data_IF_178806926526
#
_entry.id   IF_178806926526
#
_cell.length_a   1.000
_cell.length_b   1.000
_cell.length_c   1.000
_cell.angle_alpha   90.00
_cell.angle_beta   90.00
_cell.angle_gamma   90.00
#
_symmetry.space_group_name_H-M   'P 1'
#
loop_
_entity.id
_entity.type
_entity.pdbx_description
1 polymer ?
#
# COMPACT_ATOMS: atom_id res chain seq x y z
N UNK A 1 -2.12 -19.45 -2.23
CA UNK A 1 -1.30 -20.61 -1.60
C UNK A 1 -0.69 -19.59 -0.13
N UNK A 2 -0.49 -20.00 0.73
CA UNK A 2 -0.46 -19.39 2.05
C UNK A 2 0.88 -19.30 2.25
N UNK A 3 1.76 -17.71 2.07
CA UNK A 3 2.93 -17.53 1.90
C UNK A 3 3.68 -17.46 3.69
N UNK A 4 4.39 -17.35 3.39
CA UNK A 4 5.28 -16.40 4.93
C UNK A 4 6.37 -15.20 4.20
N UNK A 5 6.73 -14.39 5.30
CA UNK A 5 7.70 -13.32 4.70
C UNK A 5 9.04 -14.06 5.20
N UNK A 6 9.69 -14.28 4.06
CA UNK A 6 11.17 -15.09 4.23
C UNK A 6 12.25 -13.96 4.29
N UNK A 7 13.21 -13.46 5.01
CA UNK A 7 14.07 -12.59 4.59
C UNK A 7 15.15 -13.61 3.63
N UNK A 8 15.91 -12.98 2.86
CA UNK A 8 16.42 -13.55 1.44
C UNK A 8 17.77 -12.74 2.46
N UNK A 9 18.97 -13.25 2.06
CA UNK A 9 20.69 -12.98 2.36
C UNK A 9 20.50 -11.50 3.04
N UNK A 10 20.36 -11.99 4.30
CA UNK A 10 19.47 -11.22 5.52
C UNK A 10 21.03 -9.38 6.21
N UNK A 11 21.52 -9.12 5.46
CA UNK A 11 21.37 -8.17 6.33
C UNK A 11 20.42 -6.97 7.01
N UNK A 12 19.68 -8.00 8.12
CA UNK A 12 18.62 -6.91 9.00
C UNK A 12 19.62 -5.80 9.75
N UNK A 13 19.39 -4.49 9.62
CA UNK A 13 19.56 -3.77 10.25
C UNK A 13 18.26 -3.05 10.82
N UNK A 14 18.29 -2.63 12.07
CA UNK A 14 17.30 -1.92 12.91
C UNK A 14 17.59 -1.15 13.88
N UNK A 15 17.97 -0.26 13.67
CA UNK A 15 17.90 1.07 14.43
C UNK A 15 16.75 1.82 15.11
N UNK A 16 16.49 2.11 16.15
CA UNK A 16 15.49 2.45 16.78
C UNK A 16 16.67 3.54 18.01
N UNK A 17 15.55 4.55 18.44
CA UNK A 17 15.57 5.80 19.50
C UNK A 17 15.23 6.26 20.31
N UNK A 18 14.19 5.89 21.27
CA UNK A 18 13.05 6.66 21.98
C UNK A 18 13.06 7.36 23.24
N UNK A 19 12.06 7.86 23.61
CA UNK A 19 12.35 8.83 25.02
C UNK A 19 10.90 8.51 25.54
N UNK A 20 10.98 8.32 26.93
CA UNK A 20 10.05 8.06 27.79
C UNK A 20 10.10 9.58 28.80
N UNK A 21 9.39 10.86 28.78
CA UNK A 21 9.38 11.61 29.56
C UNK A 21 8.02 12.20 29.94
N UNK A 22 7.16 12.75 31.34
CA UNK A 22 6.27 13.16 31.77
C UNK A 22 4.90 12.53 30.88
N UNK A 23 4.96 11.53 30.95
CA UNK A 23 3.48 10.68 30.08
C UNK A 23 3.63 11.15 28.90
N UNK A 24 5.14 11.47 28.03
CA UNK A 24 5.25 11.47 26.88
C UNK A 24 5.80 10.09 26.34
N UNK A 25 5.65 9.35 25.29
CA UNK A 25 6.84 8.12 24.66
C UNK A 25 6.84 9.40 23.07
N UNK A 26 7.99 9.14 23.11
CA UNK A 26 8.49 9.67 21.70
C UNK A 26 9.66 8.72 21.13
N UNK A 27 8.99 7.86 19.65
CA UNK A 27 10.05 7.24 19.17
C UNK A 27 10.78 8.35 17.60
N UNK A 28 11.94 8.50 18.07
CA UNK A 28 12.59 9.75 17.07
C UNK A 28 12.90 8.96 15.65
N UNK A 29 13.51 8.42 15.99
CA UNK A 29 14.17 7.68 14.62
C UNK A 29 13.74 5.63 14.58
N UNK A 30 13.48 5.40 13.36
CA UNK A 30 13.38 3.99 13.35
C UNK A 30 13.51 3.57 11.79
N UNK A 31 14.62 2.52 11.79
CA UNK A 31 15.07 2.42 10.50
C UNK A 31 15.15 0.38 10.88
N UNK A 32 14.24 0.02 9.66
CA UNK A 32 14.97 -1.53 9.82
C UNK A 32 14.73 -1.94 8.40
N UNK A 33 15.36 -2.82 7.77
CA UNK A 33 15.20 -2.88 6.18
C UNK A 33 15.74 -4.45 6.26
N UNK A 34 15.88 -5.14 5.03
CA UNK A 34 16.32 -6.63 4.44
C UNK A 34 16.74 -5.93 3.24
N UNK A 35 17.99 -7.17 2.64
CA UNK A 35 18.24 -6.80 0.77
C UNK A 35 17.07 -7.34 0.78
N UNK A 36 16.54 -8.28 0.99
CA UNK A 36 15.38 -9.07 0.02
C UNK A 36 14.54 -10.09 0.70
N UNK A 37 13.03 -9.83 0.43
CA UNK A 37 11.93 -10.38 1.16
C UNK A 37 11.09 -10.76 0.35
N UNK A 38 10.73 -12.51 0.62
CA UNK A 38 10.19 -13.44 -0.25
C UNK A 38 8.56 -13.77 0.91
N UNK A 39 8.10 -13.51 -0.60
CA UNK A 39 6.36 -14.29 -0.01
C UNK A 39 5.69 -14.78 -1.33
N UNK A 40 5.69 -16.11 -0.90
CA UNK A 40 5.24 -16.92 -2.08
C UNK A 40 6.56 -17.33 -3.44
N UNK A 41 5.44 -16.34 -3.89
CA UNK A 41 6.84 -16.50 -5.43
C UNK A 41 6.55 -15.35 -5.79
N UNK A 42 6.08 -14.38 -4.68
CA UNK A 42 6.68 -12.71 -4.76
C UNK A 42 7.99 -12.20 -4.04
N UNK A 43 8.78 -11.70 -4.71
CA UNK A 43 10.61 -10.84 -4.24
C UNK A 43 10.30 -9.99 -4.39
N UNK A 44 10.30 -9.33 -3.16
CA UNK A 44 10.27 -7.86 -2.86
C UNK A 44 12.08 -7.07 -2.50
N UNK A 45 12.75 -6.67 -3.49
CA UNK A 45 13.91 -6.02 -3.25
C UNK A 45 14.11 -4.94 -2.31
N UNK A 46 15.17 -5.20 -1.32
CA UNK A 46 15.42 -4.26 -0.46
C UNK A 46 14.50 -3.44 -0.05
N UNK A 47 13.40 -3.84 0.66
CA UNK A 47 12.37 -3.33 1.63
C UNK A 47 12.84 -2.36 3.13
N UNK A 48 12.60 -1.41 3.05
CA UNK A 48 13.11 -0.80 3.79
C UNK A 48 12.25 0.00 4.47
N UNK A 49 11.63 0.06 6.32
CA UNK A 49 10.69 1.22 6.93
C UNK A 49 11.89 2.26 7.53
N UNK A 50 11.35 2.90 7.53
CA UNK A 50 11.90 4.19 8.26
C UNK A 50 10.63 5.28 8.90
N UNK A 51 11.04 6.03 9.75
CA UNK A 51 10.30 7.26 10.44
C UNK A 51 10.24 7.95 9.38
N UNK A 52 9.27 8.65 8.86
CA UNK A 52 8.93 10.09 8.32
C UNK A 52 8.90 11.27 9.11
N UNK A 53 7.78 11.07 9.90
CA UNK A 53 7.63 11.84 11.37
C UNK A 53 7.80 11.37 12.37
N UNK A 54 8.59 11.40 13.85
CA UNK A 54 8.49 10.89 15.30
C UNK A 54 7.09 10.33 15.54
N UNK A 55 6.90 9.20 15.97
CA UNK A 55 5.60 8.78 16.86
C UNK A 55 5.73 9.28 18.15
N UNK A 56 4.43 9.60 18.35
CA UNK A 56 4.45 10.47 19.78
C UNK A 56 3.56 10.26 20.29
N UNK A 57 3.37 9.95 21.43
CA UNK A 57 2.14 9.32 22.18
C UNK A 57 2.29 9.89 23.37
N UNK A 58 1.51 11.27 24.14
CA UNK A 58 1.26 12.03 24.69
C UNK A 58 0.29 11.58 25.71
N UNK A 59 0.36 11.43 26.82
CA UNK A 59 -1.29 10.66 27.83
C UNK A 59 -1.88 12.04 28.58
N UNK A 60 -1.51 13.17 28.40
CA UNK A 60 -1.70 13.79 29.38
C UNK A 60 -3.21 14.33 29.10
N UNK A 61 -3.64 13.81 30.17
CA UNK A 61 -5.61 14.20 30.53
C UNK A 61 -5.69 15.60 30.01
N UNK A 62 -5.04 16.51 29.64
CA UNK A 62 -6.01 17.87 29.35
C UNK A 62 -5.47 17.94 27.88
N UNK A 63 -4.62 17.03 27.04
CA UNK A 63 -4.39 17.05 25.61
C UNK A 63 -3.67 15.68 24.87
N UNK A 64 -4.26 14.54 25.33
CA UNK A 64 -4.13 13.46 25.12
C UNK A 64 -3.59 13.29 23.24
N UNK A 65 -2.83 12.92 22.71
CA UNK A 65 -2.49 13.14 21.12
C UNK A 65 -1.56 11.77 21.19
N UNK A 66 -1.53 11.32 20.02
CA UNK A 66 -1.20 10.30 19.04
C UNK A 66 -0.82 10.65 17.69
N UNK A 67 0.37 10.85 17.40
CA UNK A 67 0.44 10.85 15.91
C UNK A 67 1.98 9.93 15.42
N UNK A 68 2.00 10.59 14.10
CA UNK A 68 3.53 9.74 13.29
C UNK A 68 3.37 9.54 11.94
N UNK A 69 4.40 9.32 11.52
CA UNK A 69 4.43 8.90 10.43
C UNK A 69 5.54 7.79 9.60
N UNK A 70 5.10 7.19 9.17
CA UNK A 70 6.32 5.92 8.61
C UNK A 70 6.46 5.90 7.56
N UNK A 71 7.00 5.47 6.90
CA UNK A 71 7.08 5.23 5.08
C UNK A 71 8.07 3.50 4.96
N UNK A 72 7.57 3.12 4.14
CA UNK A 72 7.99 1.81 3.79
C UNK A 72 8.34 1.71 2.25
N UNK A 73 10.10 2.11 1.72
CA UNK A 73 10.52 1.89 0.53
C UNK A 73 10.89 0.52 0.11
N UNK A 74 10.85 0.35 -1.23
CA UNK A 74 11.26 -1.11 -1.80
C UNK A 74 11.56 -0.57 -3.35
N UNK A 75 12.50 -1.78 -3.28
CA UNK A 75 13.40 -1.58 -4.51
C UNK A 75 11.95 -2.20 -5.57
N UNK A 76 12.69 -2.97 -6.69
CA UNK A 76 11.65 -3.69 -7.44
C UNK A 76 11.06 -4.89 -6.72
N UNK A 77 9.91 -5.55 -6.86
CA UNK A 77 9.27 -6.49 -6.88
C UNK A 77 8.96 -7.28 -8.13
N UNK A 78 9.34 -8.68 -7.39
CA UNK A 78 9.30 -9.38 -8.73
C UNK A 78 7.98 -10.58 -8.78
N UNK A 79 7.14 -10.91 -9.69
CA UNK A 79 6.23 -12.12 -9.37
C UNK A 79 6.26 -12.93 -10.39
N UNK A 80 5.70 -14.60 -10.06
CA UNK A 80 5.55 -15.15 -10.93
C UNK A 80 5.30 -14.49 -12.08
N UNK A 81 5.56 -15.20 -13.49
CA UNK A 81 5.57 -15.03 -15.30
C UNK A 81 6.66 -14.02 -15.83
N UNK A 82 7.16 -13.17 -14.56
CA UNK A 82 8.11 -12.07 -14.83
C UNK A 82 7.37 -10.88 -14.75
N UNK A 83 6.71 -10.92 -14.11
CA UNK A 83 5.68 -9.73 -13.88
C UNK A 83 6.48 -8.69 -12.96
N UNK A 84 6.38 -7.35 -12.99
CA UNK A 84 7.24 -6.51 -12.07
C UNK A 84 6.48 -5.32 -11.75
N UNK A 85 6.88 -4.64 -10.38
CA UNK A 85 6.30 -3.50 -10.00
C UNK A 85 7.52 -2.78 -9.67
N UNK A 86 7.60 -1.83 -10.32
CA UNK A 86 8.53 -1.00 -10.14
C UNK A 86 9.20 -0.55 -8.42
N UNK A 87 9.81 0.05 -8.35
CA UNK A 87 10.63 0.49 -6.59
C UNK A 87 9.08 1.40 -6.38
N UNK A 88 9.27 1.18 -5.46
CA UNK A 88 7.81 1.52 -4.54
C UNK A 88 8.08 2.56 -3.18
N UNK A 89 7.53 3.57 -3.17
CA UNK A 89 7.12 4.28 -1.91
C UNK A 89 5.71 4.23 -1.19
N UNK A 90 5.41 3.57 0.10
CA UNK A 90 4.51 3.27 0.91
C UNK A 90 4.39 4.84 2.26
N UNK A 91 3.69 6.05 2.36
CA UNK A 91 3.76 6.78 3.27
C UNK A 91 2.86 6.39 4.07
N UNK A 92 2.48 6.20 5.21
CA UNK A 92 1.69 6.29 6.28
C UNK A 92 1.60 7.13 7.92
N UNK A 93 0.72 7.71 7.36
CA UNK A 93 0.63 8.65 8.96
C UNK A 93 -0.63 8.59 9.86
N UNK A 94 -0.42 8.53 10.78
CA UNK A 94 -1.76 8.19 12.06
C UNK A 94 -1.77 9.75 12.72
N UNK A 95 -3.09 9.97 13.14
CA UNK A 95 -3.34 11.52 14.15
C UNK A 95 -4.54 10.85 14.70
N UNK A 96 -4.48 10.97 16.17
CA UNK A 96 -5.40 10.92 16.98
C UNK A 96 -5.53 11.09 19.04
N UNK A 97 -6.09 10.77 19.20
CA UNK A 97 -5.94 10.75 20.72
C UNK A 97 -4.76 10.18 21.61
N UNK A 98 -4.94 8.42 21.20
CA UNK A 98 -4.58 7.88 21.41
C UNK A 98 -3.81 6.02 20.87
N UNK A 99 -3.31 5.20 21.09
CA UNK A 99 -2.93 4.10 19.76
C UNK A 99 -4.35 3.57 19.66
N UNK A 100 -5.27 3.38 20.25
CA UNK A 100 -7.17 3.05 19.92
C UNK A 100 -8.06 3.50 19.50
N UNK A 101 -7.80 4.93 19.24
CA UNK A 101 -8.46 6.33 18.75
C UNK A 101 -7.77 7.36 17.97
N UNK A 102 -7.86 6.64 16.56
CA UNK A 102 -7.14 7.44 15.83
C UNK A 102 -7.06 7.64 13.86
N UNK A 103 -6.86 8.56 13.19
CA UNK A 103 -7.23 8.99 11.67
C UNK A 103 -5.85 8.85 11.36
N UNK A 104 -5.87 7.61 9.86
CA UNK A 104 -4.71 7.51 9.33
C UNK A 104 -5.16 7.59 7.95
N UNK A 105 -3.83 8.00 7.61
CA UNK A 105 -3.72 7.74 5.68
C UNK A 105 -2.19 7.66 5.59
N UNK A 106 -2.84 7.15 3.74
CA UNK A 106 -1.70 6.19 3.30
C UNK A 106 -1.40 6.82 1.68
N UNK A 107 -0.51 6.72 1.35
CA UNK A 107 -0.53 6.93 -0.50
C UNK A 107 0.90 5.94 -0.90
N UNK A 108 0.73 5.54 -1.70
CA UNK A 108 1.35 4.27 -2.39
C UNK A 108 1.81 4.70 -3.47
N UNK A 109 2.83 4.70 -3.91
CA UNK A 109 3.09 4.64 -5.74
C UNK A 109 4.21 3.92 -5.96
N UNK A 110 4.67 3.67 -7.52
CA UNK A 110 5.71 3.03 -8.00
C UNK A 110 5.78 3.31 -9.37
N UNK A 111 7.09 4.29 -9.71
CA UNK A 111 7.18 5.23 -10.93
C UNK A 111 5.90 6.04 -10.77
N UNK A 112 5.64 5.80 -12.26
CA UNK A 112 4.34 6.12 -12.65
C UNK A 112 2.64 5.81 -12.19
N UNK A 113 2.99 4.66 -11.47
CA UNK A 113 1.80 3.64 -10.88
C UNK A 113 1.85 4.53 -9.41
N UNK A 114 0.46 4.94 -9.53
CA UNK A 114 -0.30 5.69 -8.95
C UNK A 114 -0.26 6.93 -8.37
N UNK A 115 -0.40 7.82 -7.52
CA UNK A 115 -0.62 7.60 -6.16
C UNK A 115 -1.92 6.49 -5.81
N UNK A 116 -1.88 5.30 -5.08
CA UNK A 116 -3.06 4.66 -4.81
C UNK A 116 -2.87 5.79 -3.22
N UNK A 117 -4.31 6.56 -2.81
CA UNK A 117 -4.39 7.40 -1.56
C UNK A 117 -5.35 6.15 -0.55
N UNK A 118 -5.10 5.90 0.02
CA UNK A 118 -5.80 5.07 1.84
C UNK A 118 -6.25 6.27 2.75
N UNK A 119 -7.13 6.68 3.37
CA UNK A 119 -7.53 7.67 4.70
C UNK A 119 -9.06 6.48 5.70
N UNK A 120 -8.63 6.66 6.56
CA UNK A 120 -9.64 6.07 7.52
C UNK A 120 -9.81 6.43 9.16
N UNK A 121 -10.46 5.49 9.69
CA UNK A 121 -10.18 5.99 11.23
C UNK A 121 -10.58 4.65 12.10
N UNK A 122 -9.67 4.50 13.14
CA UNK A 122 -10.07 3.42 14.24
C UNK A 122 -10.53 3.87 15.34
N UNK A 123 -11.59 3.72 15.67
CA UNK A 123 -12.56 4.37 16.87
C UNK A 123 -12.58 3.38 18.23
N UNK A 124 -11.15 2.42 17.88
CA UNK A 124 -11.46 1.14 19.36
C UNK A 124 -11.75 -0.05 18.94
N UNK A 125 -12.82 -0.28 18.13
CA UNK A 125 -13.72 -1.23 17.83
C UNK A 125 -13.88 -1.73 16.29
N UNK A 126 -14.08 -0.36 15.61
CA UNK A 126 -13.83 -1.12 14.12
C UNK A 126 -12.92 -0.20 13.18
N UNK A 127 -12.58 -0.44 12.46
CA UNK A 127 -11.27 0.08 11.18
C UNK A 127 -12.70 0.63 9.99
N UNK A 128 -12.73 1.98 9.67
CA UNK A 128 -13.38 2.09 8.38
C UNK A 128 -12.57 3.24 7.65
N UNK A 129 -12.52 2.93 6.17
CA UNK A 129 -11.86 3.47 5.62
C UNK A 129 -11.94 3.61 4.11
N UNK A 130 -11.41 4.39 3.28
CA UNK A 130 -11.44 4.46 1.39
C UNK A 130 -10.39 4.23 0.81
N UNK A 131 -9.99 4.05 -0.21
CA UNK A 131 -8.70 3.67 -0.83
C UNK A 131 -9.38 4.10 -2.84
N UNK A 132 -8.64 5.04 -3.05
CA UNK A 132 -8.80 5.44 -4.39
C UNK A 132 -7.22 5.33 -5.32
N UNK A 133 -7.60 4.84 -6.41
CA UNK A 133 -6.87 4.73 -7.44
C UNK A 133 -6.63 5.81 -8.79
N UNK A 134 -5.85 6.61 -8.86
CA UNK A 134 -6.25 7.26 -9.55
C UNK A 134 -6.46 7.76 -10.92
N UNK A 135 -7.35 8.50 -11.74
CA UNK A 135 -7.10 8.24 -12.99
C UNK A 135 -6.13 8.63 -13.74
N UNK A 136 -5.67 7.45 -14.35
CA UNK A 136 -3.90 7.01 -14.99
C UNK A 136 -4.35 6.42 -16.31
N UNK A 137 -3.10 7.02 -17.15
CA UNK A 137 -3.08 5.87 -18.60
C UNK A 137 -3.14 4.39 -17.97
N UNK A 138 -3.69 3.63 -19.14
CA UNK A 138 -3.30 2.10 -19.11
C UNK A 138 -1.75 2.05 -19.15
N UNK A 139 -1.12 2.44 -19.73
CA UNK A 139 0.25 1.77 -20.49
C UNK A 139 1.10 2.37 -19.09
N UNK A 140 0.81 2.86 -18.17
CA UNK A 140 1.78 2.47 -16.17
C UNK A 140 1.86 1.29 -15.98
N UNK A 141 1.01 0.56 -16.62
CA UNK A 141 0.97 -0.65 -15.89
C UNK A 141 1.58 -1.77 -17.11
N UNK A 142 2.29 -1.56 -18.29
CA UNK A 142 2.71 -2.79 -18.53
C UNK A 142 4.23 -3.47 -18.05
N UNK A 143 4.93 -2.38 -16.74
CA UNK A 143 5.77 -3.76 -15.96
C UNK A 143 5.41 -4.91 -15.66
N UNK A 144 3.76 -4.97 -15.27
CA UNK A 144 2.59 -5.67 -14.54
C UNK A 144 2.43 -6.89 -15.21
N UNK A 145 2.27 -6.78 -16.09
CA UNK A 145 1.75 -7.56 -17.71
C UNK A 145 3.06 -8.60 -17.84
N UNK A 146 2.48 -9.99 -17.73
CA UNK A 146 3.62 -11.17 -17.56
C UNK A 146 4.40 -11.39 -19.48
N UNK A 147 5.12 -11.13 -19.41
CA UNK A 147 6.25 -11.07 -20.56
C UNK A 147 5.34 -12.07 -21.55
N UNK A 148 5.49 -12.94 -21.67
CA UNK A 148 5.19 -14.60 -22.06
C UNK A 148 3.61 -14.01 -22.84
N UNK A 149 2.87 -12.78 -22.39
CA UNK A 149 1.51 -12.85 -22.87
C UNK A 149 1.45 -11.76 -24.04
N UNK A 150 3.15 -11.55 -24.37
CA UNK A 150 3.48 -10.50 -25.60
C UNK A 150 2.17 -9.44 -25.66
N UNK A 151 1.91 -9.21 -24.64
CA UNK A 151 0.39 -7.71 -24.94
C UNK A 151 1.83 -6.55 -24.62
N UNK A 152 1.58 -5.89 -25.18
CA UNK A 152 1.63 -4.35 -25.27
C UNK A 152 0.19 -3.21 -25.34
N UNK A 153 0.41 -2.45 -23.66
CA UNK A 153 -0.55 -1.31 -23.62
C UNK A 153 -0.48 -0.42 -24.09
N UNK A 154 -1.60 -0.08 -25.06
CA UNK A 154 -1.28 1.39 -25.88
C UNK A 154 -2.02 2.20 -25.71
N UNK A 155 -3.19 1.97 -24.65
CA UNK A 155 -3.55 3.62 -24.48
C UNK A 155 -5.21 2.86 -23.68
N UNK A 156 -5.68 3.87 -22.99
CA UNK A 156 -7.12 3.80 -22.27
C UNK A 156 -6.76 4.63 -20.57
N UNK A 157 -7.88 4.69 -19.84
CA UNK A 157 -7.72 5.90 -18.90
C UNK A 157 -8.58 4.42 -17.88
N UNK A 158 -7.47 4.15 -16.46
CA UNK A 158 -8.10 3.46 -15.66
C UNK A 158 -8.60 4.17 -14.09
N UNK A 159 -9.00 3.98 -13.11
CA UNK A 159 -9.47 4.39 -12.44
C UNK A 159 -10.06 3.86 -11.22
N UNK A 160 -9.97 3.62 -9.57
CA UNK A 160 -10.96 2.87 -9.02
C UNK A 160 -11.20 3.37 -7.41
N UNK A 161 -12.05 2.81 -6.84
CA UNK A 161 -12.29 3.38 -5.37
C UNK A 161 -13.34 1.99 -4.81
N UNK A 162 -12.66 2.28 -3.11
CA UNK A 162 -13.25 0.89 -2.64
C UNK A 162 -13.37 1.74 -0.96
N UNK A 163 -14.20 1.37 -0.80
CA UNK A 163 -14.61 1.36 0.39
C UNK A 163 -14.58 0.06 1.66
N UNK A 164 -13.77 0.07 2.76
CA UNK A 164 -13.21 -1.13 3.81
C UNK A 164 -14.02 -0.60 5.29
N UNK A 165 -14.38 -1.77 5.72
CA UNK A 165 -14.51 -1.76 7.05
C UNK A 165 -14.06 -3.39 7.04
N UNK A 166 -13.60 -3.02 8.72
CA UNK A 166 -13.12 -4.08 9.72
C UNK A 166 -13.46 -4.41 11.20
N UNK A 167 -13.57 -5.40 11.39
CA UNK A 167 -13.61 -5.39 13.36
C UNK A 167 -13.23 -6.59 13.39
N UNK A 168 -12.63 -6.60 14.81
CA UNK A 168 -12.16 -7.99 15.14
C UNK A 168 -12.77 -9.38 15.37
N UNK A 169 -14.33 -9.10 16.03
CA UNK A 169 -15.92 -10.30 15.88
C UNK A 169 -16.24 -10.65 14.58
N UNK A 170 -15.83 -9.23 13.58
CA UNK A 170 -16.85 -9.46 12.59
C UNK A 170 -16.01 -9.63 10.99
N UNK A 171 -15.37 -9.59 11.26
CA UNK A 171 -14.00 -9.93 9.88
C UNK A 171 -14.22 -8.57 8.85
N UNK A 172 -13.83 -8.82 8.23
CA UNK A 172 -13.55 -7.30 6.60
C UNK A 172 -14.55 -7.24 5.36
N UNK A 173 -15.02 -6.59 5.34
CA UNK A 173 -15.95 -5.86 4.18
C UNK A 173 -15.30 -4.69 3.46
N UNK A 174 -15.81 -5.14 1.76
CA UNK A 174 -15.03 -3.92 1.35
C UNK A 174 -16.02 -4.23 -0.03
N UNK A 175 -15.98 -2.99 -0.56
CA UNK A 175 -17.17 -2.85 -1.94
C UNK A 175 -16.25 -1.17 -2.72
N UNK A 176 -16.51 -2.06 -3.82
CA UNK A 176 -16.12 -0.44 -4.85
C UNK A 176 -16.51 -1.40 -6.25
N UNK A 177 -15.15 -0.01 -6.75
CA UNK A 177 -15.58 -0.15 -8.36
C UNK A 177 -13.94 -0.11 -9.02
N UNK A 178 -13.77 -0.63 -9.97
CA UNK A 178 -12.90 0.11 -10.94
C UNK A 178 -13.59 0.47 -12.34
N UNK A 179 -13.09 1.16 -12.90
CA UNK A 179 -13.16 1.86 -14.16
C UNK A 179 -12.43 1.88 -15.22
N UNK A 180 -12.68 1.15 -16.48
CA UNK A 180 -11.61 1.14 -17.67
C UNK A 180 -12.39 1.85 -18.90
N UNK A 181 -11.83 2.83 -19.63
CA UNK A 181 -12.26 3.94 -20.30
C UNK A 181 -11.27 4.06 -22.12
N UNK A 182 -11.84 3.47 -22.68
CA UNK A 182 -11.28 3.48 -24.28
C UNK A 182 -9.54 2.97 -24.24
N UNK A 183 -9.74 1.64 -23.62
CA UNK A 183 -8.31 0.37 -22.88
C UNK A 183 -8.44 -0.52 -24.69
N UNK A 184 -6.93 -0.10 -25.19
CA UNK A 184 -6.26 -0.64 -26.06
C UNK A 184 -4.76 -1.52 -25.77
N UNK A 185 -5.06 -2.65 -25.99
CA UNK A 185 -3.97 -3.49 -26.03
C UNK A 185 -3.37 -4.18 -27.73
N UNK A 186 -1.92 -4.47 -27.88
CA UNK A 186 -1.68 -4.97 -29.14
C UNK A 186 -1.04 -6.11 -28.41
N UNK A 187 -1.40 -7.31 -29.57
CA UNK A 187 -1.00 -8.82 -29.40
C UNK A 187 -0.28 -9.21 -30.60
N UNK A 188 0.88 -10.02 -30.91
CA UNK A 188 1.27 -10.58 -31.99
C UNK A 188 0.38 -10.87 -33.17
N UNK A 189 -0.92 -12.10 -32.40
CA UNK A 189 -2.32 -12.12 -33.71
C UNK A 189 -3.21 -11.95 -33.15
N UNK A 190 -3.49 -10.55 -32.26
CA UNK A 190 -4.70 -9.50 -31.83
C UNK A 190 -4.36 -8.59 -31.64
N UNK A 191 -5.52 -7.06 -31.87
CA UNK A 191 -5.40 -6.29 -31.59
C UNK A 191 -7.07 -5.53 -30.54
N UNK A 192 -6.85 -5.39 -29.50
CA UNK A 192 -8.02 -5.13 -28.98
C UNK A 192 -7.78 -3.01 -28.82
N UNK A 193 -9.38 -2.70 -29.24
CA UNK A 193 -9.22 -1.33 -29.22
C UNK A 193 -10.70 -0.70 -28.70
N UNK A 194 -10.86 0.20 -27.51
CA UNK A 194 -11.62 0.94 -27.19
C UNK A 194 -13.09 0.27 -26.24
N UNK A 195 -12.11 -0.50 -25.38
CA UNK A 195 -12.79 -1.66 -24.54
C UNK A 195 -12.74 -0.49 -23.00
N UNK A 196 -14.26 -0.24 -23.02
CA UNK A 196 -14.99 -0.02 -21.78
C UNK A 196 -15.88 -0.50 -21.29
N UNK A 197 -15.58 -0.94 -19.43
CA UNK A 197 -16.01 -1.12 -18.56
C UNK A 197 -16.14 -0.37 -17.39
N UNK A 198 -17.19 -0.87 -16.66
CA UNK A 198 -17.35 -0.57 -14.78
C UNK A 198 -17.29 -1.73 -14.30
N UNK A 199 -16.22 -2.27 -13.26
CA UNK A 199 -16.36 -3.39 -12.67
C UNK A 199 -16.82 -3.11 -11.30
N UNK A 200 -17.88 -3.40 -10.64
CA UNK A 200 -18.21 -3.45 -9.25
C UNK A 200 -17.38 -4.76 -8.87
N UNK A 201 -17.29 -4.36 -7.52
CA UNK A 201 -16.75 -5.94 -6.52
C UNK A 201 -17.02 -5.35 -5.31
N UNK A 202 -17.31 -6.96 -4.50
CA UNK A 202 -17.60 -6.67 -3.01
C UNK A 202 -16.54 -8.02 -2.34
N UNK A 203 -16.15 -7.53 -1.51
CA UNK A 203 -15.46 -8.70 -0.59
C UNK A 203 -15.57 -8.71 1.21
N UNK A 204 -16.05 -9.95 1.21
CA UNK A 204 -16.16 -10.16 2.67
C UNK A 204 -15.74 -11.96 3.17
N UNK A 205 -15.50 -11.46 4.57
CA UNK A 205 -15.01 -12.55 5.47
C UNK A 205 -15.14 -12.78 6.81
#
# INVERSE_FOLDING_TARGET
>A
GKGNFTPMNARWDVRGTGEWRDNVIELTDLSTGFDKLQYGTMLVSKPRLVLDHPVRWSRDPDNPTFSGALALNAGQTSFSGGSVLPPSVLTFSVDGTDPTVFQFKGNLHADDIGPVQVNGRWDGERLRGQAWWPKQSLTVFQPLIPPDWKMTLRGGEMYAQVAFSAAPDQGFEAGGHGVLKAGSAWMPDNEINGVDFVLPFRLSQ
#
